data_IF_411202850018
#
_entry.id   IF_411202850018
#
_cell.length_a   1.000
_cell.length_b   1.000
_cell.length_c   1.000
_cell.angle_alpha   90.00
_cell.angle_beta   90.00
_cell.angle_gamma   90.00
#
_symmetry.space_group_name_H-M   'P 1'
#
loop_
_entity.id
_entity.type
_entity.pdbx_description
1 polymer ?
#
# COMPACT_ATOMS: atom_id res chain seq x y z
N UNK A 1 -9.20 -18.31 -9.96
CA UNK A 1 -9.13 -16.54 -10.73
C UNK A 1 -8.14 -16.24 -11.36
N UNK A 2 -7.49 -15.94 -12.44
CA UNK A 2 -6.25 -15.11 -12.91
C UNK A 2 -6.33 -13.90 -12.29
N UNK A 3 -5.68 -13.47 -11.42
CA UNK A 3 -5.45 -12.20 -10.87
C UNK A 3 -4.94 -11.18 -11.60
N UNK A 4 -4.97 -10.10 -12.25
CA UNK A 4 -4.53 -9.35 -13.06
C UNK A 4 -2.90 -8.74 -12.50
N UNK A 5 -2.01 -8.64 -14.03
CA UNK A 5 -0.83 -8.65 -13.57
C UNK A 5 -0.50 -7.92 -12.64
N UNK A 6 -0.95 -6.81 -12.81
CA UNK A 6 -0.36 -6.00 -12.01
C UNK A 6 -1.17 -5.68 -10.14
N UNK A 7 -1.71 -6.27 -9.90
CA UNK A 7 -2.02 -6.90 -8.38
C UNK A 7 -0.76 -7.61 -7.92
N UNK A 8 -0.18 -8.87 -9.33
CA UNK A 8 0.79 -9.55 -9.03
C UNK A 8 2.55 -8.83 -8.55
N UNK A 9 2.29 -7.56 -9.30
CA UNK A 9 3.66 -6.75 -9.75
C UNK A 9 3.51 -6.06 -8.39
N UNK A 10 2.53 -5.50 -7.75
CA UNK A 10 1.96 -4.91 -6.61
C UNK A 10 3.13 -5.35 -5.43
N UNK A 11 2.09 -7.03 -5.33
CA UNK A 11 2.09 -7.59 -4.46
C UNK A 11 4.21 -8.51 -4.19
N UNK A 12 4.67 -8.28 -5.12
CA UNK A 12 5.51 -8.68 -5.06
C UNK A 12 7.04 -7.54 -5.17
N UNK A 13 6.24 -6.57 -5.44
CA UNK A 13 7.27 -4.75 -4.59
C UNK A 13 6.55 -4.88 -3.14
N UNK A 14 5.04 -5.13 -2.72
CA UNK A 14 4.96 -4.87 -1.57
C UNK A 14 6.34 -5.99 -0.74
N UNK A 15 6.77 -7.03 -0.99
CA UNK A 15 7.34 -8.16 -0.29
C UNK A 15 8.51 -7.71 -0.52
N UNK A 16 9.38 -7.26 -1.37
CA UNK A 16 10.76 -6.56 -1.72
C UNK A 16 11.01 -5.70 -1.09
N UNK A 17 9.75 -4.63 -0.40
CA UNK A 17 9.96 -3.13 0.20
C UNK A 17 10.58 -2.41 -0.95
N UNK A 18 9.87 -2.32 -2.50
CA UNK A 18 10.78 -1.70 -3.11
C UNK A 18 9.45 -0.83 -3.96
N UNK A 19 8.27 -0.54 -3.55
CA UNK A 19 7.17 0.53 -3.78
C UNK A 19 8.11 1.98 -3.77
N UNK A 20 7.68 2.36 -4.71
CA UNK A 20 8.12 3.81 -4.47
C UNK A 20 7.69 4.55 -3.51
N UNK A 21 8.06 5.18 -2.54
CA UNK A 21 7.20 6.03 -1.42
C UNK A 21 8.30 7.26 -1.09
N UNK A 22 7.32 8.11 -1.16
CA UNK A 22 8.06 10.00 -1.02
C UNK A 22 9.77 9.67 -0.02
N UNK A 23 9.80 9.02 1.00
CA UNK A 23 10.22 8.44 2.04
C UNK A 23 12.04 7.80 1.43
N UNK A 24 11.23 6.84 0.52
CA UNK A 24 12.26 6.18 -0.25
C UNK A 24 13.20 7.11 -1.46
N UNK A 25 12.10 7.96 -2.51
CA UNK A 25 12.44 8.99 -2.99
C UNK A 25 13.61 9.87 -2.58
N UNK A 26 12.94 10.45 -1.22
CA UNK A 26 13.96 11.60 -0.79
C UNK A 26 15.29 11.33 -0.70
N UNK A 27 15.84 9.72 -0.49
CA UNK A 27 17.08 9.62 -0.52
C UNK A 27 17.76 9.77 -1.88
N UNK A 28 17.15 10.17 -3.12
CA UNK A 28 17.80 10.22 -4.08
C UNK A 28 17.39 11.76 -4.86
N UNK A 29 16.46 12.81 -4.17
CA UNK A 29 15.87 13.72 -4.35
C UNK A 29 16.14 14.44 -2.67
N UNK A 30 17.02 15.58 -3.25
CA UNK A 30 16.74 16.52 -2.40
C UNK A 30 15.73 17.33 -2.35
N UNK A 31 14.99 17.76 -0.76
CA UNK A 31 14.38 18.49 -0.47
C UNK A 31 12.85 18.05 -0.63
N UNK A 32 13.00 17.11 -1.24
CA UNK A 32 11.55 16.15 -1.72
C UNK A 32 10.77 15.86 -0.42
N UNK A 33 9.84 16.51 0.15
CA UNK A 33 8.51 16.40 1.03
C UNK A 33 8.13 14.98 1.08
N UNK A 34 8.76 14.22 2.57
CA UNK A 34 8.31 13.14 2.97
C UNK A 34 6.50 12.79 2.81
N UNK A 35 5.68 13.89 3.21
CA UNK A 35 4.50 13.42 3.64
C UNK A 35 3.84 12.74 2.99
N UNK A 36 2.43 11.78 3.69
CA UNK A 36 2.08 11.23 2.95
C UNK A 36 0.66 11.93 2.36
N UNK A 37 0.27 11.69 0.76
CA UNK A 37 -0.67 12.90 0.04
C UNK A 37 -1.75 12.22 0.64
N UNK A 38 -2.43 11.42 0.86
CA UNK A 38 -3.72 10.91 1.82
C UNK A 38 -3.85 11.72 2.85
N UNK A 39 -3.29 11.07 3.75
CA UNK A 39 -3.83 11.54 5.26
C UNK A 39 -3.29 13.13 5.48
N UNK A 40 -1.56 13.03 4.93
CA UNK A 40 -0.86 14.66 5.53
C UNK A 40 -0.14 14.71 6.76
N UNK A 41 -0.59 13.56 7.43
CA UNK A 41 0.18 13.85 9.47
C UNK A 41 1.16 12.69 9.39
N UNK A 42 1.46 11.76 7.84
CA UNK A 42 2.93 11.00 8.44
C UNK A 42 4.05 11.04 7.36
N UNK A 43 4.47 10.15 7.40
CA UNK A 43 5.46 10.03 6.09
C UNK A 43 4.68 9.06 5.03
N UNK A 44 5.14 8.94 3.81
CA UNK A 44 4.95 8.59 2.97
C UNK A 44 5.77 6.88 3.16
N UNK A 45 5.69 5.94 3.84
CA UNK A 45 6.52 4.84 3.73
C UNK A 45 5.68 3.64 3.35
N UNK A 46 6.09 2.39 3.20
CA UNK A 46 4.88 1.04 2.84
C UNK A 46 4.15 0.52 3.68
N UNK A 47 4.11 0.83 4.98
CA UNK A 47 3.43 0.56 5.94
C UNK A 47 2.73 1.71 6.78
N UNK A 48 3.03 2.44 6.22
CA UNK A 48 2.25 4.32 6.53
C UNK A 48 0.80 3.57 5.58
N UNK A 49 0.94 3.89 3.85
CA UNK A 49 0.53 3.94 2.72
C UNK A 49 -0.60 2.04 2.84
N UNK A 50 -0.62 1.45 3.05
CA UNK A 50 -0.84 0.28 3.30
C UNK A 50 -1.90 0.03 5.20
N UNK A 51 -1.02 0.33 5.55
CA UNK A 51 -1.83 -0.04 7.08
C UNK A 51 -2.11 0.67 8.04
N UNK A 52 -1.36 2.22 8.07
CA UNK A 52 -1.20 2.94 9.26
C UNK A 52 -2.09 4.27 8.91
N UNK A 53 -1.62 4.59 7.56
CA UNK A 53 -2.51 5.89 6.71
C UNK A 53 -4.49 5.38 7.31
N UNK A 54 -4.61 7.32 7.66
CA UNK A 54 -6.22 7.04 8.24
C UNK A 54 -7.41 6.18 6.92
N UNK A 55 -6.54 6.93 6.03
CA UNK A 55 -7.51 6.39 4.76
C UNK A 55 -6.99 5.10 4.07
N UNK A 56 -6.04 4.54 4.39
CA UNK A 56 -5.99 2.91 4.10
C UNK A 56 -6.61 2.40 5.14
N UNK A 57 -6.60 2.67 6.21
CA UNK A 57 -7.29 2.32 7.68
C UNK A 57 -9.31 2.15 7.15
N UNK A 58 -9.47 3.55 6.42
CA UNK A 58 -10.79 3.75 5.84
C UNK A 58 -11.43 2.20 4.46
N UNK A 59 -10.35 2.39 4.27
CA UNK A 59 -10.31 1.39 2.58
C UNK A 59 -10.58 -0.44 3.34
N UNK A 60 -9.68 -0.78 4.21
CA UNK A 60 -9.73 -1.72 4.83
C UNK A 60 -11.08 -2.26 5.63
N UNK A 61 -11.56 -1.07 6.14
CA UNK A 61 -12.84 -1.34 7.34
C UNK A 61 -13.96 -0.95 6.32
N UNK A 62 -13.62 -0.79 4.78
CA UNK A 62 -15.12 -1.07 3.94
C UNK A 62 -14.88 -2.32 2.80
N UNK A 63 -13.81 -3.03 3.34
CA UNK A 63 -13.64 -4.10 2.88
C UNK A 63 -14.17 -5.44 3.42
N UNK A 64 -14.59 -6.45 2.69
CA UNK A 64 -14.45 -8.07 3.57
C UNK A 64 -13.88 -8.79 4.66
N UNK A 65 -13.12 -8.36 4.20
CA UNK A 65 -11.65 -8.35 5.12
C UNK A 65 -11.61 -8.38 6.57
N UNK A 66 -10.68 -9.59 7.63
CA UNK A 66 -10.94 -9.03 9.06
C UNK A 66 -10.23 -8.30 9.23
N UNK A 67 -10.62 -6.73 9.63
CA UNK A 67 -9.74 -6.12 9.86
C UNK A 67 -8.52 -6.27 11.47
N UNK A 68 -8.68 -7.23 12.10
CA UNK A 68 -7.51 -7.72 13.34
C UNK A 68 -6.06 -8.57 12.27
N UNK A 69 -6.57 -8.80 11.12
CA UNK A 69 -5.30 -9.52 10.33
C UNK A 69 -4.76 -8.49 9.91
N UNK A 70 -4.79 -7.38 9.46
CA UNK A 70 -4.66 -5.93 8.62
C UNK A 70 -3.64 -5.06 9.71
N UNK A 71 -4.56 -4.97 11.06
CA UNK A 71 -3.96 -3.71 11.76
C UNK A 71 -2.99 -4.59 13.15
N UNK A 72 -2.39 -5.78 12.46
CA UNK A 72 -1.22 -6.12 13.51
C UNK A 72 -0.08 -4.92 13.46
N UNK A 73 0.66 -4.84 14.68
CA UNK A 73 1.88 -4.23 14.92
C UNK A 73 2.69 -4.59 13.71
N UNK A 74 3.57 -4.58 13.01
CA UNK A 74 4.65 -4.84 11.77
C UNK A 74 5.18 -3.64 11.86
N UNK A 75 6.67 -3.96 12.21
CA UNK A 75 7.69 -2.76 12.08
C UNK A 75 8.49 -2.91 10.86
N UNK A 76 7.86 -3.66 9.64
CA UNK A 76 8.24 -4.05 8.17
C UNK A 76 7.24 -4.48 7.39
N UNK A 77 7.22 -3.57 6.36
CA UNK A 77 6.66 -4.13 5.05
C UNK A 77 6.60 -5.57 4.91
N UNK A 78 7.64 -5.73 5.03
CA UNK A 78 7.79 -7.36 4.72
C UNK A 78 7.36 -8.34 5.45
N UNK A 79 7.16 -7.99 7.03
CA UNK A 79 7.02 -8.86 8.05
C UNK A 79 5.18 -8.84 7.72
N UNK A 80 4.81 -7.31 7.59
CA UNK A 80 3.29 -7.58 7.34
C UNK A 80 2.61 -8.39 6.33
N UNK A 81 3.45 -8.24 5.17
CA UNK A 81 3.22 -9.00 4.12
C UNK A 81 3.45 -10.68 4.27
N UNK A 82 4.11 -10.86 4.90
CA UNK A 82 4.18 -12.78 5.18
C UNK A 82 2.93 -13.16 6.06
N UNK A 83 2.70 -12.27 7.29
CA UNK A 83 1.80 -12.41 7.77
C UNK A 83 0.61 -12.21 7.36
N UNK A 84 -0.34 -11.49 6.86
CA UNK A 84 -1.40 -11.58 5.77
C UNK A 84 -1.05 -12.33 4.77
N UNK A 85 -0.21 -12.79 4.17
CA UNK A 85 -0.39 -13.64 2.78
C UNK A 85 -0.38 -15.32 3.59
N UNK A 86 -0.17 -15.31 4.81
CA UNK A 86 -0.53 -16.37 5.21
C UNK A 86 -2.52 -16.58 5.77
N UNK A 87 -2.60 -15.52 5.68
CA UNK A 87 -4.25 -15.24 6.44
C UNK A 87 -5.34 -15.39 4.82
N UNK A 88 -5.28 -14.41 4.30
CA UNK A 88 -5.56 -13.82 3.13
C UNK A 88 -5.43 -14.77 1.58
N UNK A 89 -6.18 -15.00 0.79
CA UNK A 89 -6.25 -15.56 -0.31
C UNK A 89 -6.07 -14.29 -1.51
N UNK A 90 -5.06 -14.35 -2.63
CA UNK A 90 -5.19 -13.72 -3.85
C UNK A 90 -5.87 -13.05 -4.29
N UNK A 91 -7.15 -13.19 -4.24
CA UNK A 91 -8.58 -12.53 -4.66
C UNK A 91 -8.88 -11.09 -3.39
N UNK A 92 -8.19 -11.30 -2.24
CA UNK A 92 -8.62 -10.50 -1.69
C UNK A 92 -7.57 -9.24 -1.14
N UNK A 93 -6.80 -9.65 -1.57
CA UNK A 93 -5.52 -8.32 -1.88
C UNK A 93 -6.11 -7.28 -3.15
N UNK A 94 -6.47 -8.18 -3.88
CA UNK A 94 -7.31 -7.22 -5.25
C UNK A 94 -8.29 -6.37 -5.12
N UNK A 95 -8.85 -6.69 -3.89
CA UNK A 95 -9.82 -5.84 -3.13
C UNK A 95 -8.99 -4.42 -2.73
N UNK A 96 -7.87 -4.46 -1.86
CA UNK A 96 -7.20 -3.40 -1.70
C UNK A 96 -6.93 -2.38 -2.51
N UNK A 97 -6.40 -3.34 -3.78
CA UNK A 97 -6.19 -2.34 -4.95
C UNK A 97 -7.13 -1.82 -5.81
N UNK A 98 -8.37 -2.76 -5.48
CA UNK A 98 -9.84 -1.94 -6.22
C UNK A 98 -10.39 -1.05 -5.21
N UNK A 99 -10.25 -0.87 -4.21
CA UNK A 99 -10.56 0.31 -3.49
C UNK A 99 -9.48 1.46 -3.60
N UNK A 100 -8.55 1.12 -3.26
CA UNK A 100 -7.47 2.41 -3.38
C UNK A 100 -7.41 2.98 -4.61
N UNK A 101 -7.19 2.17 -6.08
CA UNK A 101 -7.28 2.76 -7.10
C UNK A 101 -7.83 3.79 -7.48
N UNK A 102 -9.66 3.66 -7.04
CA UNK A 102 -10.32 4.98 -7.37
C UNK A 102 -10.73 5.55 -6.40
N UNK A 103 -10.16 5.48 -5.40
CA UNK A 103 -9.99 6.63 -4.10
C UNK A 103 -8.65 7.82 -4.39
N UNK A 104 -8.35 7.43 -4.81
CA UNK A 104 -7.14 8.55 -5.72
C UNK A 104 -7.41 9.33 -6.32
N UNK A 105 -7.51 10.56 -5.88
CA UNK A 105 -7.33 11.86 -6.97
C UNK A 105 -6.10 12.03 -7.51
N UNK A 106 -6.17 12.69 -8.70
CA UNK A 106 -5.25 12.92 -10.02
C UNK A 106 -3.69 13.41 -9.83
N UNK A 107 -3.33 13.33 -8.51
CA UNK A 107 -1.64 13.27 -8.41
C UNK A 107 -0.94 12.13 -7.62
N UNK A 108 -1.96 11.05 -7.48
CA UNK A 108 -0.80 9.59 -6.90
C UNK A 108 -1.27 8.38 -7.72
N UNK A 109 -2.23 8.21 -8.64
CA UNK A 109 -2.49 7.10 -9.80
C UNK A 109 -1.48 7.22 -11.01
N UNK A 110 -0.95 9.05 -11.10
CA UNK A 110 -0.01 9.09 -11.79
C UNK A 110 1.40 8.71 -11.69
N UNK A 111 1.90 8.57 -10.18
CA UNK A 111 3.34 8.29 -9.86
C UNK A 111 3.20 6.66 -9.98
N UNK A 112 2.37 6.27 -10.07
CA UNK A 112 2.00 4.52 -9.68
C UNK A 112 1.99 3.92 -10.95
N UNK A 113 1.38 4.92 -12.31
CA UNK A 113 1.23 4.15 -13.58
C UNK A 113 2.44 4.43 -14.41
N UNK A 114 3.71 5.20 -14.10
CA UNK A 114 5.09 4.70 -14.82
C UNK A 114 6.11 4.10 -14.37
N UNK A 115 5.44 2.93 -13.28
CA UNK A 115 6.27 1.94 -12.98
C UNK A 115 5.45 0.67 -12.77
N UNK A 116 3.98 0.55 -13.20
CA UNK A 116 3.18 -0.72 -13.55
C UNK A 116 3.08 -0.98 -15.09
#
# INVERSE_FOLDING_TARGET
>A
SKLPNKIKVFAWRVRLNALPTSVKLAKRIQELQVGCPFCQFGEEDVLHDLVYCPFACQVWSLSPLPTRLIFTVAWEARSWMQQISSHLEEKEFGLFLCLYYPSGGAGIVNRWRVFC
#
